data_IF_261624297320
#
_entry.id   IF_261624297320
#
_cell.length_a   1.000
_cell.length_b   1.000
_cell.length_c   1.000
_cell.angle_alpha   90.00
_cell.angle_beta   90.00
_cell.angle_gamma   90.00
#
_symmetry.space_group_name_H-M   'P 1'
#
loop_
_entity.id
_entity.type
_entity.pdbx_description
1 polymer ?
#
# COMPACT_ATOMS: atom_id res chain seq x y z
N UNK A 1 -70.97 27.16 37.08
CA UNK A 1 -70.58 26.00 36.27
C UNK A 1 -69.28 26.63 35.41
N UNK A 2 -68.00 25.58 35.75
CA UNK A 2 -67.08 25.61 34.55
C UNK A 2 -67.03 24.79 33.20
N UNK A 3 -67.70 25.53 32.76
CA UNK A 3 -67.89 24.90 31.11
C UNK A 3 -66.75 25.19 30.31
N UNK A 4 -66.12 23.39 30.43
CA UNK A 4 -64.80 23.31 29.45
C UNK A 4 -65.11 23.64 27.49
N UNK A 5 -64.83 24.26 27.18
CA UNK A 5 -65.11 24.95 25.75
C UNK A 5 -63.91 24.07 24.91
N UNK A 6 -64.59 23.69 23.81
CA UNK A 6 -63.61 22.93 22.61
C UNK A 6 -62.61 23.06 22.12
N UNK A 7 -61.47 22.60 22.99
CA UNK A 7 -60.01 22.38 22.25
C UNK A 7 -59.31 21.34 23.10
N UNK A 8 -59.16 20.74 22.57
CA UNK A 8 -58.86 18.94 22.88
C UNK A 8 -57.15 19.60 24.07
N UNK A 9 -57.03 19.64 25.05
CA UNK A 9 -56.05 19.90 25.75
C UNK A 9 -56.25 18.56 26.53
N UNK A 10 -55.78 17.56 26.14
CA UNK A 10 -55.89 16.29 26.98
C UNK A 10 -54.00 16.14 27.42
N UNK A 11 -54.22 17.27 28.72
CA UNK A 11 -53.15 16.93 29.93
C UNK A 11 -53.90 17.03 30.88
N UNK A 12 -53.17 15.95 31.92
CA UNK A 12 -53.45 15.51 33.29
C UNK A 12 -53.74 17.22 34.02
N UNK A 13 -54.45 17.27 34.77
CA UNK A 13 -54.78 18.27 35.64
C UNK A 13 -54.01 18.20 36.78
N UNK A 14 -53.19 18.94 36.28
CA UNK A 14 -52.19 18.86 37.99
C UNK A 14 -51.81 20.21 37.82
N UNK A 15 -52.61 21.64 37.70
CA UNK A 15 -51.92 22.42 38.27
C UNK A 15 -53.31 23.63 38.86
N UNK A 16 -54.66 23.22 38.52
CA UNK A 16 -55.36 23.97 39.16
C UNK A 16 -55.62 24.53 40.62
N UNK A 17 -54.93 24.17 41.11
CA UNK A 17 -54.02 24.53 42.66
C UNK A 17 -54.85 25.87 42.91
N UNK A 18 -55.08 27.10 42.31
CA UNK A 18 -54.58 28.50 42.94
C UNK A 18 -56.07 29.58 42.36
N UNK A 19 -57.09 28.92 42.45
CA UNK A 19 -58.28 30.01 42.82
C UNK A 19 -59.26 29.07 43.82
N UNK A 20 -58.69 29.72 45.22
CA UNK A 20 -59.46 29.54 46.25
C UNK A 20 -60.00 30.83 46.69
N UNK A 21 -61.50 30.66 47.10
CA UNK A 21 -61.95 31.81 47.66
C UNK A 21 -62.36 33.20 46.43
N UNK A 22 -63.44 32.94 45.60
CA UNK A 22 -64.16 33.81 44.63
C UNK A 22 -65.54 33.87 45.61
N UNK A 23 -65.59 34.90 46.44
CA UNK A 23 -67.03 35.56 47.10
C UNK A 23 -67.49 36.18 46.72
N UNK A 24 -68.29 36.57 46.24
CA UNK A 24 -69.51 37.78 46.49
C UNK A 24 -70.06 37.92 44.96
N UNK A 25 -70.02 36.81 43.99
CA UNK A 25 -70.81 36.96 42.59
C UNK A 25 -72.10 36.56 42.49
N UNK A 26 -72.79 37.73 41.98
CA UNK A 26 -74.39 38.27 42.40
C UNK A 26 -75.24 37.68 40.90
N UNK A 27 -74.18 37.49 40.25
CA UNK A 27 -74.65 37.04 38.26
C UNK A 27 -73.98 35.55 38.11
N UNK A 28 -74.17 35.18 37.14
CA UNK A 28 -73.36 34.37 36.19
C UNK A 28 -71.92 35.11 35.54
N UNK A 29 -71.02 34.87 36.60
CA UNK A 29 -70.17 35.23 35.73
C UNK A 29 -68.90 34.10 35.02
N UNK A 30 -68.64 34.44 33.76
CA UNK A 30 -67.76 33.43 33.32
C UNK A 30 -66.17 34.44 33.19
N UNK A 31 -65.43 33.74 33.97
CA UNK A 31 -63.88 33.30 33.86
C UNK A 31 -62.91 32.86 32.89
N UNK A 32 -62.33 33.63 32.11
CA UNK A 32 -61.00 33.40 31.10
C UNK A 32 -59.54 33.25 31.69
N UNK A 33 -59.15 31.97 31.65
CA UNK A 33 -57.91 31.64 31.96
C UNK A 33 -57.00 31.45 30.43
N UNK A 34 -56.10 32.16 30.61
CA UNK A 34 -54.83 31.97 29.53
C UNK A 34 -53.95 31.05 30.22
N UNK A 35 -53.45 30.27 29.88
CA UNK A 35 -52.00 29.31 30.27
C UNK A 35 -50.97 29.54 28.98
N UNK A 36 -49.85 29.64 29.33
CA UNK A 36 -48.94 29.50 28.81
C UNK A 36 -47.94 28.55 29.36
N UNK A 37 -47.47 27.72 27.98
CA UNK A 37 -46.32 26.68 28.37
C UNK A 37 -45.02 27.16 29.44
N UNK A 38 -44.96 26.67 30.37
CA UNK A 38 -43.50 27.14 31.51
C UNK A 38 -42.83 26.16 30.60
N UNK A 39 -41.51 26.58 30.41
CA UNK A 39 -40.55 25.26 29.84
C UNK A 39 -39.88 24.94 30.84
N UNK A 40 -39.02 25.48 31.95
CA UNK A 40 -38.61 25.35 32.96
C UNK A 40 -38.37 23.80 33.20
N UNK A 41 -39.56 23.11 33.09
CA UNK A 41 -39.58 21.51 33.08
C UNK A 41 -38.59 21.02 32.08
N UNK A 42 -38.28 21.46 30.86
CA UNK A 42 -37.67 20.16 30.13
C UNK A 42 -35.85 20.57 30.40
N UNK A 43 -35.44 19.54 30.47
CA UNK A 43 -34.31 19.32 30.58
C UNK A 43 -33.62 18.38 29.49
N UNK A 44 -32.55 18.82 28.55
CA UNK A 44 -31.59 18.39 27.72
C UNK A 44 -30.58 17.96 27.68
N UNK A 45 -30.40 16.25 28.19
CA UNK A 45 -29.36 15.43 28.65
C UNK A 45 -28.19 15.17 27.36
N UNK A 46 -27.39 15.39 27.43
CA UNK A 46 -26.00 15.21 26.45
C UNK A 46 -26.20 13.66 26.33
N UNK A 47 -25.06 13.09 24.96
CA UNK A 47 -25.10 12.07 24.44
C UNK A 47 -23.21 11.93 24.56
N UNK A 48 -22.57 10.50 25.47
CA UNK A 48 -21.64 10.30 24.95
C UNK A 48 -21.09 8.96 24.98
N UNK A 49 -20.62 8.17 23.66
CA UNK A 49 -20.14 6.96 23.81
C UNK A 49 -19.46 7.17 22.74
N UNK A 50 -18.80 5.36 22.62
CA UNK A 50 -17.60 4.97 21.34
C UNK A 50 -18.52 4.70 20.01
N UNK A 51 -17.47 5.16 18.95
CA UNK A 51 -17.99 5.04 17.63
C UNK A 51 -18.92 3.51 17.75
N UNK A 52 -20.01 2.92 17.60
CA UNK A 52 -20.98 1.76 16.94
C UNK A 52 -21.15 1.88 15.52
N UNK A 53 -21.54 2.87 14.62
CA UNK A 53 -22.04 2.78 13.11
C UNK A 53 -23.38 3.41 13.43
N UNK A 54 -23.87 4.05 14.88
CA UNK A 54 -25.47 4.25 15.05
C UNK A 54 -25.38 5.37 14.84
N UNK A 55 -26.61 6.26 14.88
CA UNK A 55 -27.07 7.23 14.97
C UNK A 55 -27.61 7.97 16.45
N UNK A 56 -27.06 8.95 17.38
CA UNK A 56 -27.06 9.14 18.18
C UNK A 56 -27.75 10.84 18.69
N UNK A 57 -28.47 11.09 19.32
CA UNK A 57 -29.29 12.32 19.74
C UNK A 57 -28.78 12.68 21.30
N UNK A 58 -29.60 13.53 21.37
CA UNK A 58 -29.54 14.13 23.01
C UNK A 58 -31.09 13.89 23.35
N UNK A 59 -31.44 13.58 24.63
CA UNK A 59 -32.39 13.07 25.61
C UNK A 59 -32.96 14.34 25.66
N UNK A 60 -34.43 14.46 25.58
CA UNK A 60 -35.04 15.79 25.54
C UNK A 60 -36.44 15.35 26.64
N UNK A 61 -36.40 15.66 27.96
CA UNK A 61 -37.19 15.07 29.32
C UNK A 61 -38.38 16.27 29.31
N UNK A 62 -39.29 15.57 29.80
CA UNK A 62 -40.38 17.03 30.53
C UNK A 62 -40.91 17.78 29.36
N UNK A 63 -41.24 17.15 28.43
CA UNK A 63 -42.36 17.35 27.49
C UNK A 63 -43.34 17.09 27.55
N UNK A 64 -44.32 17.83 27.50
CA UNK A 64 -46.08 17.36 27.32
C UNK A 64 -46.41 17.57 25.75
N UNK A 65 -47.77 16.88 25.46
CA UNK A 65 -48.76 16.65 24.66
C UNK A 65 -48.68 18.60 24.25
N UNK A 66 -48.50 18.22 22.45
CA UNK A 66 -48.40 19.36 21.73
C UNK A 66 -47.12 20.27 21.71
N UNK A 67 -46.19 19.71 22.69
CA UNK A 67 -44.70 20.12 22.58
C UNK A 67 -44.22 19.67 20.99
N UNK A 68 -43.56 21.02 20.03
CA UNK A 68 -42.99 20.66 19.02
C UNK A 68 -41.61 20.53 19.47
N UNK A 69 -40.73 19.58 19.32
CA UNK A 69 -38.96 19.48 19.45
C UNK A 69 -38.41 19.71 18.15
N UNK A 70 -37.37 20.61 17.66
CA UNK A 70 -36.40 20.71 16.67
C UNK A 70 -34.99 21.04 17.39
N UNK A 71 -34.06 20.31 16.54
CA UNK A 71 -32.20 20.25 16.54
C UNK A 71 -31.92 21.05 15.61
N UNK A 72 -30.71 22.03 15.98
CA UNK A 72 -30.04 22.53 15.39
C UNK A 72 -28.13 22.20 15.75
N UNK A 73 -27.95 22.11 14.57
CA UNK A 73 -26.32 21.82 14.53
C UNK A 73 -25.24 23.11 14.10
N UNK A 74 -26.15 24.25 13.98
CA UNK A 74 -25.12 25.35 13.65
C UNK A 74 -25.64 26.81 14.68
N UNK A 75 -25.77 26.52 15.81
CA UNK A 75 -26.12 27.44 16.55
C UNK A 75 -27.14 28.34 16.15
N UNK A 76 -28.40 27.47 16.47
CA UNK A 76 -29.87 27.82 16.15
C UNK A 76 -29.77 28.85 14.78
N UNK A 77 -29.24 28.79 13.47
CA UNK A 77 -29.43 29.37 12.47
C UNK A 77 -31.12 28.66 11.56
N UNK A 78 -30.29 27.30 11.59
CA UNK A 78 -31.07 26.62 11.00
C UNK A 78 -31.68 25.66 12.42
N UNK A 79 -33.09 25.13 12.00
CA UNK A 79 -33.88 24.17 12.95
C UNK A 79 -34.66 23.12 11.63
N UNK A 80 -34.12 21.97 12.34
CA UNK A 80 -34.40 20.47 11.55
C UNK A 80 -35.47 20.12 12.33
N UNK A 81 -36.68 19.47 11.76
CA UNK A 81 -38.17 18.82 12.71
C UNK A 81 -37.27 17.86 13.47
N UNK A 82 -37.53 17.80 14.49
CA UNK A 82 -37.12 16.60 15.68
C UNK A 82 -38.39 15.57 14.95
N UNK A 83 -38.39 15.00 13.76
CA UNK A 83 -39.42 13.80 14.23
C UNK A 83 -39.25 12.91 15.65
N UNK A 84 -39.74 13.10 16.21
CA UNK A 84 -39.58 11.61 17.67
C UNK A 84 -39.54 10.85 17.18
N UNK A 85 -38.42 9.56 17.83
CA UNK A 85 -38.08 8.45 17.24
C UNK A 85 -37.66 8.39 16.12
N UNK A 86 -36.40 8.72 15.84
CA UNK A 86 -35.57 8.41 14.83
C UNK A 86 -35.28 8.24 13.34
N UNK A 87 -35.86 9.38 12.65
CA UNK A 87 -35.22 9.32 11.31
C UNK A 87 -35.23 11.08 10.68
N UNK A 88 -34.40 12.06 10.44
CA UNK A 88 -34.45 12.15 8.80
C UNK A 88 -33.18 13.04 9.02
N UNK A 89 -31.93 12.35 8.43
CA UNK A 89 -30.82 13.15 7.15
C UNK A 89 -29.71 14.34 8.21
N UNK A 90 -29.70 13.49 8.75
CA UNK A 90 -27.98 14.32 9.36
C UNK A 90 -27.32 13.19 10.31
N UNK A 91 -26.17 12.83 10.24
CA UNK A 91 -24.49 12.33 9.66
C UNK A 91 -24.12 12.24 11.17
N UNK A 92 -24.53 12.23 12.13
CA UNK A 92 -23.98 12.27 13.34
C UNK A 92 -23.39 10.63 13.58
N UNK A 93 -22.53 10.03 12.84
CA UNK A 93 -21.96 8.84 13.55
C UNK A 93 -20.51 8.46 13.37
N UNK A 94 -20.09 9.55 13.05
CA UNK A 94 -18.91 9.66 13.39
C UNK A 94 -18.24 10.00 14.58
N UNK A 95 -17.02 10.04 14.57
CA UNK A 95 -15.98 10.28 15.76
C UNK A 95 -16.28 11.91 16.02
N UNK A 96 -16.32 12.68 17.06
CA UNK A 96 -16.49 14.18 17.56
C UNK A 96 -17.21 14.83 18.42
N UNK A 97 -17.41 15.92 18.68
CA UNK A 97 -17.86 16.78 19.67
C UNK A 97 -19.26 17.49 18.77
N UNK A 98 -20.18 17.27 18.89
CA UNK A 98 -21.06 18.39 18.53
C UNK A 98 -22.15 18.87 19.74
N UNK A 99 -22.27 20.18 19.17
CA UNK A 99 -23.42 21.10 19.65
C UNK A 99 -24.24 21.06 19.23
N UNK A 100 -25.77 20.96 20.39
CA UNK A 100 -26.48 20.84 19.19
C UNK A 100 -27.27 22.15 20.67
N UNK A 101 -28.04 22.77 19.38
CA UNK A 101 -29.31 23.86 20.34
C UNK A 101 -30.88 22.82 20.40
N UNK A 102 -31.43 22.92 20.91
CA UNK A 102 -32.62 22.31 20.76
C UNK A 102 -33.63 23.45 21.48
N UNK A 103 -34.74 23.42 20.14
CA UNK A 103 -35.73 24.52 20.61
C UNK A 103 -37.31 23.75 20.48
N UNK A 104 -38.00 24.28 21.87
CA UNK A 104 -39.14 23.47 22.00
C UNK A 104 -40.27 24.37 21.79
N UNK A 105 -41.23 24.30 21.16
CA UNK A 105 -42.10 25.10 20.73
C UNK A 105 -43.44 24.34 21.37
N UNK A 106 -44.58 25.41 21.92
CA UNK A 106 -46.03 25.12 22.05
C UNK A 106 -46.83 26.44 22.35
N UNK A 107 -48.17 26.06 21.55
CA UNK A 107 -48.85 27.62 21.71
C UNK A 107 -48.11 28.68 21.07
N UNK A 108 -47.36 28.63 19.93
CA UNK A 108 -46.33 29.85 19.55
C UNK A 108 -45.99 30.74 20.45
N UNK A 109 -45.05 29.97 21.65
CA UNK A 109 -43.81 30.56 22.32
C UNK A 109 -43.22 29.09 22.66
N UNK A 110 -41.72 29.42 22.13
CA UNK A 110 -40.35 28.64 22.03
C UNK A 110 -39.17 29.09 23.12
N UNK A 111 -38.52 28.27 23.63
CA UNK A 111 -37.33 28.48 24.74
C UNK A 111 -36.56 27.26 24.01
N UNK A 112 -35.51 27.68 24.41
CA UNK A 112 -33.98 26.77 23.40
C UNK A 112 -32.91 26.52 24.69
N UNK A 113 -32.47 25.26 24.60
CA UNK A 113 -31.59 24.27 25.23
C UNK A 113 -30.33 24.11 23.99
N UNK A 114 -28.81 24.40 25.10
CA UNK A 114 -27.60 23.42 24.87
C UNK A 114 -27.12 22.31 25.13
N UNK A 115 -26.68 21.68 24.36
CA UNK A 115 -26.19 19.90 24.26
C UNK A 115 -25.48 19.32 23.90
N UNK A 116 -24.51 18.90 24.16
CA UNK A 116 -23.68 17.82 23.11
C UNK A 116 -23.96 16.56 22.67
N UNK A 117 -23.49 15.87 21.48
CA UNK A 117 -23.50 14.61 21.47
C UNK A 117 -21.61 15.07 21.24
N UNK A 118 -21.11 13.30 22.46
CA UNK A 118 -19.62 13.26 21.87
C UNK A 118 -19.53 11.37 21.65
N UNK A 119 -18.84 11.76 20.39
CA UNK A 119 -18.83 10.00 19.89
C UNK A 119 -17.00 10.05 20.03
N UNK A 120 -16.65 9.23 20.50
CA UNK A 120 -15.53 9.24 20.70
C UNK A 120 -14.56 8.04 19.44
N UNK A 121 -13.61 7.78 19.20
CA UNK A 121 -13.03 6.77 18.61
C UNK A 121 -13.08 5.40 19.21
N UNK A 122 -13.41 4.22 18.39
CA UNK A 122 -13.46 2.87 18.63
C UNK A 122 -11.80 2.51 18.78
N UNK A 123 -11.32 2.21 19.65
CA UNK A 123 -10.00 1.53 19.82
C UNK A 123 -10.14 0.20 18.40
N UNK A 124 -8.72 0.03 18.04
CA UNK A 124 -8.49 -1.00 17.11
C UNK A 124 -7.11 -1.64 17.41
N UNK A 125 -6.75 -2.95 16.99
CA UNK A 125 -5.15 -3.45 17.07
C UNK A 125 -5.44 -4.18 16.07
N UNK A 126 -4.48 -4.08 15.04
CA UNK A 126 -4.27 -4.29 13.62
C UNK A 126 -2.99 -5.60 13.97
N UNK A 127 -2.73 -6.02 13.29
CA UNK A 127 -1.38 -6.93 13.24
C UNK A 127 -1.10 -7.30 11.60
N UNK A 128 -0.06 -6.99 11.01
CA UNK A 128 0.61 -7.71 9.72
C UNK A 128 0.88 -9.21 9.83
N UNK A 129 1.27 -9.84 8.79
CA UNK A 129 1.56 -10.76 8.83
C UNK A 129 3.15 -11.45 8.86
N UNK A 130 3.31 -12.29 9.93
CA UNK A 130 5.02 -12.51 9.29
C UNK A 130 5.14 -13.67 8.54
N UNK A 131 6.27 -13.57 7.84
CA UNK A 131 7.03 -14.92 7.13
C UNK A 131 8.22 -15.62 6.96
N UNK A 132 8.33 -16.69 6.70
CA UNK A 132 9.78 -17.08 6.31
C UNK A 132 9.68 -17.94 5.48
N UNK A 133 11.32 -17.88 5.14
CA UNK A 133 11.98 -18.41 3.62
C UNK A 133 13.19 -18.09 4.10
N UNK A 134 14.04 -19.57 3.05
CA UNK A 134 15.55 -19.60 2.95
C UNK A 134 15.53 -19.08 1.56
N UNK A 135 16.77 -18.64 1.63
CA UNK A 135 17.31 -17.33 1.13
C UNK A 135 17.48 -17.96 -1.06
N UNK A 136 16.41 -17.55 -1.75
CA UNK A 136 16.15 -18.07 -3.00
C UNK A 136 16.57 -16.99 -3.92
N UNK A 137 17.25 -15.85 -3.50
CA UNK A 137 17.18 -14.96 -4.64
C UNK A 137 15.62 -13.59 -5.41
N UNK A 138 14.46 -14.61 -4.58
CA UNK A 138 13.36 -13.87 -4.88
C UNK A 138 12.88 -12.95 -3.67
N UNK A 139 11.89 -12.14 -3.43
CA UNK A 139 11.80 -11.10 -2.96
C UNK A 139 10.90 -11.94 -1.51
N UNK A 140 10.77 -11.99 -0.21
CA UNK A 140 9.64 -12.57 0.35
C UNK A 140 8.68 -11.25 0.68
N UNK A 141 7.45 -11.05 0.78
CA UNK A 141 6.40 -10.37 1.13
C UNK A 141 5.33 -11.17 1.94
N UNK A 142 4.72 -10.56 2.45
CA UNK A 142 3.65 -11.33 3.27
C UNK A 142 2.29 -10.03 3.06
N UNK A 143 1.04 -10.13 2.67
CA UNK A 143 0.21 -9.50 2.66
C UNK A 143 -1.25 -9.55 3.46
N UNK A 144 -0.95 -10.62 4.40
CA UNK A 144 -1.52 -11.05 5.54
C UNK A 144 -1.91 -9.77 6.34
N UNK A 145 -2.66 -9.74 6.70
CA UNK A 145 -3.53 -8.60 7.97
C UNK A 145 -4.35 -9.66 9.19
N UNK A 146 -4.64 -9.35 10.41
CA UNK A 146 -5.44 -9.22 11.56
C UNK A 146 -6.29 -8.25 12.14
N UNK A 147 -7.17 -8.03 12.74
CA UNK A 147 -7.51 -7.79 13.89
C UNK A 147 -7.33 -8.42 15.28
N UNK A 148 -6.51 -7.98 15.95
CA UNK A 148 -6.21 -8.97 16.85
C UNK A 148 -7.10 -8.31 18.46
N UNK A 149 -7.11 -6.89 18.50
CA UNK A 149 -8.11 -6.29 19.52
C UNK A 149 -8.81 -5.20 18.80
N UNK A 150 -10.06 -5.72 19.30
CA UNK A 150 -11.56 -4.54 19.24
C UNK A 150 -12.25 -5.37 18.04
N UNK A 151 -13.14 -4.51 17.63
CA UNK A 151 -13.67 -5.08 16.04
C UNK A 151 -14.06 -3.80 15.75
N UNK A 152 -14.04 -4.35 13.70
CA UNK A 152 -14.93 -3.07 13.23
C UNK A 152 -16.34 -3.85 13.17
N UNK A 153 -17.19 -2.07 13.34
CA UNK A 153 -18.48 -2.19 12.70
C UNK A 153 -18.95 -2.68 11.94
N UNK A 154 -18.41 -2.59 10.55
CA UNK A 154 -18.57 -3.41 9.07
C UNK A 154 -17.16 -4.02 8.85
N UNK A 155 -16.66 -4.93 8.76
CA UNK A 155 -15.82 -5.34 8.22
C UNK A 155 -15.31 -5.25 6.96
N UNK A 156 -15.79 -4.97 5.93
CA UNK A 156 -15.86 -4.37 4.54
C UNK A 156 -15.03 -3.07 4.25
N UNK A 157 -15.45 -2.04 5.88
CA UNK A 157 -14.61 -1.05 5.60
C UNK A 157 -13.12 -1.16 5.86
N UNK A 158 -12.28 -1.82 6.09
CA UNK A 158 -10.46 -2.16 6.31
C UNK A 158 -10.32 -2.47 4.83
N UNK A 159 -9.70 -1.31 4.17
CA UNK A 159 -8.64 -1.66 2.83
C UNK A 159 -7.30 -1.28 3.92
N UNK A 160 -6.33 -1.85 3.08
CA UNK A 160 -5.15 -1.92 3.56
C UNK A 160 -3.92 -2.07 2.40
N UNK A 161 -3.01 -2.03 2.45
CA UNK A 161 -1.88 -2.28 2.02
C UNK A 161 -0.50 -2.47 2.81
N UNK A 162 0.49 -4.05 2.64
CA UNK A 162 1.73 -3.50 2.96
C UNK A 162 2.66 -3.69 2.42
N UNK A 163 3.88 -3.31 2.51
CA UNK A 163 5.11 -2.53 1.96
C UNK A 163 6.10 -3.47 2.04
N UNK A 164 6.27 -4.47 3.08
CA UNK A 164 7.06 -5.48 3.50
C UNK A 164 7.89 -5.94 2.57
N UNK A 165 8.96 -6.05 2.61
CA UNK A 165 9.92 -6.68 1.59
C UNK A 165 11.12 -7.02 1.80
N UNK A 166 12.23 -8.26 1.61
CA UNK A 166 13.39 -8.45 2.01
C UNK A 166 13.52 -9.83 1.10
N UNK A 167 15.02 -10.11 0.67
CA UNK A 167 15.11 -10.64 -0.32
C UNK A 167 16.14 -11.46 0.53
N UNK A 168 17.32 -10.51 0.77
CA UNK A 168 18.55 -11.28 1.53
C UNK A 168 18.42 -11.85 2.90
N UNK A 169 19.16 -12.59 3.22
CA UNK A 169 19.45 -12.98 4.50
C UNK A 169 19.65 -11.99 5.53
N UNK A 170 18.16 -11.89 6.47
CA UNK A 170 17.84 -11.35 7.38
C UNK A 170 16.80 -11.28 7.82
N UNK A 171 16.51 -10.11 8.65
CA UNK A 171 14.90 -9.58 9.21
C UNK A 171 14.78 -8.49 8.53
N UNK A 172 13.24 -8.33 8.41
CA UNK A 172 12.66 -6.51 7.73
C UNK A 172 10.91 -6.59 8.84
N UNK A 173 10.48 -5.79 9.14
CA UNK A 173 9.43 -5.70 9.53
C UNK A 173 8.54 -5.09 8.06
N UNK A 174 6.96 -6.03 8.58
CA UNK A 174 6.23 -6.11 7.74
C UNK A 174 5.33 -4.76 7.89
N UNK A 175 6.05 -3.76 7.29
CA UNK A 175 5.12 -2.41 7.90
C UNK A 175 3.76 -2.23 6.88
N UNK A 176 3.51 -1.45 7.36
CA UNK A 176 1.71 -0.67 6.60
C UNK A 176 2.10 0.29 5.77
N UNK A 177 1.42 0.43 4.55
CA UNK A 177 1.23 1.63 3.87
C UNK A 177 0.18 2.14 3.81
N UNK A 178 -0.48 2.00 3.98
CA UNK A 178 -2.20 2.41 3.87
C UNK A 178 -2.99 1.87 4.68
N UNK A 179 -4.19 2.19 6.13
CA UNK A 179 -5.18 1.97 6.36
C UNK A 179 -6.18 2.46 5.89
N UNK A 180 -7.46 2.12 5.72
CA UNK A 180 -8.69 2.46 5.51
C UNK A 180 -8.92 3.74 4.67
N UNK A 181 -10.04 4.00 4.88
CA UNK A 181 -10.67 5.33 4.63
C UNK A 181 -10.25 6.27 5.37
N UNK A 182 -9.89 8.33 4.99
CA UNK A 182 -10.24 8.87 6.10
C UNK A 182 -11.32 8.79 7.01
N UNK A 183 -11.96 7.98 7.06
CA UNK A 183 -13.75 8.53 7.84
C UNK A 183 -13.11 6.59 8.53
N UNK A 184 -13.09 5.72 8.47
CA UNK A 184 -12.03 4.94 9.10
C UNK A 184 -11.09 6.00 10.37
N UNK A 185 -10.27 6.12 9.56
CA UNK A 185 -9.03 7.00 10.20
C UNK A 185 -9.90 7.93 12.01
N UNK A 186 -10.74 8.46 11.61
CA UNK A 186 -11.32 9.59 12.24
C UNK A 186 -11.86 8.24 13.73
N UNK A 187 -12.80 7.48 12.83
CA UNK A 187 -14.07 6.66 13.71
C UNK A 187 -13.09 5.28 14.68
N UNK A 188 -12.07 5.12 14.48
CA UNK A 188 -11.06 4.53 15.00
C UNK A 188 -9.92 4.71 15.91
N UNK A 189 -9.27 4.45 16.71
CA UNK A 189 -7.88 4.74 17.21
C UNK A 189 -7.41 3.15 16.84
N UNK A 190 -6.69 3.67 15.74
CA UNK A 190 -5.93 2.27 15.29
C UNK A 190 -4.60 2.43 15.58
N UNK A 191 -4.23 1.29 16.25
CA UNK A 191 -2.87 0.42 17.21
C UNK A 191 -2.42 -0.32 15.60
N UNK A 192 -1.19 -0.28 14.86
CA UNK A 192 -0.83 -1.33 14.30
C UNK A 192 0.23 -2.13 15.21
N UNK A 193 0.44 -3.09 14.95
CA UNK A 193 1.64 -4.60 15.29
C UNK A 193 2.16 -4.85 14.17
N UNK A 194 3.62 -4.79 13.61
CA UNK A 194 3.99 -5.08 12.71
C UNK A 194 4.60 -6.45 12.18
N UNK A 195 4.34 -7.51 11.75
CA UNK A 195 4.90 -8.60 12.15
C UNK A 195 6.48 -8.77 11.20
N UNK A 196 6.86 -9.78 11.19
CA UNK A 196 8.60 -9.88 11.15
C UNK A 196 8.36 -10.97 9.78
N UNK A 197 9.08 -10.49 8.66
CA UNK A 197 9.60 -11.50 7.53
C UNK A 197 11.27 -11.28 7.55
N UNK A 198 11.08 -12.91 7.64
CA UNK A 198 12.55 -13.28 7.98
C UNK A 198 13.35 -14.46 6.71
N UNK A 199 14.41 -13.98 5.95
CA UNK A 199 15.35 -15.59 5.20
C UNK A 199 16.00 -15.38 6.04
N UNK A 200 16.42 -16.99 5.79
CA UNK A 200 17.17 -17.64 6.48
C UNK A 200 18.40 -17.73 5.02
N UNK A 201 19.70 -17.76 5.99
CA UNK A 201 20.91 -18.38 4.74
C UNK A 201 20.85 -19.54 4.20
N UNK A 202 20.75 -19.58 3.40
CA UNK A 202 20.85 -20.76 2.31
C UNK A 202 21.90 -22.14 2.62
N UNK A 203 21.77 -23.22 3.06
CA UNK A 203 23.25 -23.93 3.53
C UNK A 203 23.29 -24.60 2.23
N UNK A 204 24.90 -24.58 1.91
CA UNK A 204 25.40 -25.24 0.93
C UNK A 204 26.38 -26.23 1.86
N UNK A 205 26.93 -27.24 1.64
CA UNK A 205 28.58 -28.04 1.58
C UNK A 205 29.65 -28.20 0.31
N UNK A 206 30.44 -27.57 0.84
CA UNK A 206 31.87 -27.83 -0.25
C UNK A 206 32.58 -28.81 0.02
N UNK A 207 32.87 -29.49 -0.72
CA UNK A 207 33.99 -30.34 -0.51
C UNK A 207 35.00 -30.93 -1.13
N UNK A 208 36.52 -30.87 -1.06
CA UNK A 208 37.70 -30.79 -1.53
C UNK A 208 37.74 -32.13 -1.75
N UNK A 209 38.52 -32.34 -2.57
CA UNK A 209 39.43 -33.81 -3.25
C UNK A 209 40.10 -34.48 -1.95
N UNK A 210 40.48 -35.60 -1.67
CA UNK A 210 41.76 -36.33 -1.80
C UNK A 210 42.43 -36.78 -2.24
N UNK A 211 43.70 -37.02 -2.44
CA UNK A 211 45.25 -37.38 -3.00
C UNK A 211 46.03 -37.92 -2.47
N UNK A 212 46.52 -38.70 -2.96
CA UNK A 212 48.62 -39.21 -2.13
C UNK A 212 49.12 -40.10 -3.55
N UNK A 213 50.21 -39.53 -3.06
CA UNK A 213 51.18 -40.20 -3.60
C UNK A 213 52.84 -40.60 -2.90
N UNK A 214 53.67 -41.59 -3.74
CA UNK A 214 54.86 -41.11 -3.36
C UNK A 214 55.87 -40.30 -3.02
N UNK A 215 57.05 -39.71 -2.44
CA UNK A 215 57.67 -38.89 -2.34
C UNK A 215 58.27 -38.89 -3.46
N UNK A 216 58.18 -37.41 -4.74
CA UNK A 216 59.21 -37.66 -5.50
C UNK A 216 59.67 -36.76 -5.91
N UNK A 217 59.89 -35.44 -4.66
CA UNK A 217 60.38 -34.14 -4.71
C UNK A 217 59.43 -33.18 -5.16
N UNK A 218 58.21 -33.29 -5.50
CA UNK A 218 57.22 -32.40 -6.65
C UNK A 218 55.72 -32.39 -5.30
N UNK A 219 55.50 -30.95 -5.24
CA UNK A 219 54.04 -30.72 -4.62
C UNK A 219 53.11 -31.52 -5.28
N UNK A 220 52.32 -32.30 -4.48
CA UNK A 220 50.85 -32.66 -4.46
C UNK A 220 49.63 -31.72 -4.20
N UNK A 221 49.04 -31.81 -5.33
CA UNK A 221 48.18 -30.97 -4.57
C UNK A 221 46.71 -31.42 -5.24
N UNK A 222 45.60 -30.99 -5.21
CA UNK A 222 44.36 -31.57 -6.21
C UNK A 222 43.33 -30.61 -5.93
N UNK A 223 43.27 -29.98 -7.13
CA UNK A 223 42.60 -28.77 -7.54
C UNK A 223 40.76 -29.00 -7.38
N UNK A 224 40.00 -30.62 -7.20
CA UNK A 224 38.43 -30.30 -6.89
C UNK A 224 37.95 -30.29 -5.89
N UNK A 225 36.92 -29.53 -6.22
CA UNK A 225 36.01 -29.03 -4.94
C UNK A 225 34.70 -28.88 -5.42
N UNK A 226 33.83 -29.71 -5.08
CA UNK A 226 32.21 -29.61 -5.56
C UNK A 226 31.32 -29.23 -4.59
N UNK A 227 30.03 -28.86 -4.94
CA UNK A 227 28.88 -29.01 -3.71
C UNK A 227 28.39 -30.62 -3.60
N UNK A 228 28.58 -30.87 -2.25
CA UNK A 228 28.31 -31.94 -2.34
C UNK A 228 26.69 -32.13 -1.36
N UNK A 229 26.22 -31.13 -0.94
CA UNK A 229 24.87 -30.61 -0.38
C UNK A 229 24.22 -29.20 -0.52
N UNK A 230 23.40 -29.16 -0.71
CA UNK A 230 22.69 -27.50 -1.34
C UNK A 230 22.73 -27.46 -2.82
N UNK A 231 22.55 -26.00 -3.02
CA UNK A 231 22.50 -25.31 -4.33
C UNK A 231 22.71 -23.93 -4.40
N UNK A 232 23.53 -23.34 -5.52
CA UNK A 232 23.71 -21.79 -5.29
C UNK A 232 22.46 -21.22 -6.39
N UNK A 233 22.45 -20.25 -5.74
CA UNK A 233 20.85 -19.25 -6.90
C UNK A 233 21.55 -18.97 -8.16
N UNK A 234 22.47 -18.19 -7.78
CA UNK A 234 23.27 -18.09 -9.23
C UNK A 234 25.46 -18.53 -8.56
N UNK A 235 25.55 -19.24 -9.94
CA UNK A 235 26.72 -19.66 -9.55
C UNK A 235 27.86 -18.56 -9.76
N UNK A 236 27.57 -17.58 -10.09
CA UNK A 236 28.53 -16.56 -9.52
C UNK A 236 28.49 -15.93 -7.92
N UNK A 237 27.77 -16.56 -7.00
CA UNK A 237 27.24 -16.04 -5.50
C UNK A 237 28.35 -16.27 -4.57
N UNK A 238 29.14 -17.31 -4.90
CA UNK A 238 29.94 -17.76 -4.21
C UNK A 238 31.07 -18.72 -5.26
N UNK A 239 32.54 -18.26 -5.09
CA UNK A 239 33.37 -18.37 -5.61
C UNK A 239 34.69 -19.84 -5.11
N UNK A 240 34.51 -20.51 -5.21
CA UNK A 240 35.89 -21.39 -4.04
C UNK A 240 36.80 -22.15 -5.08
N UNK A 241 37.67 -22.59 -4.21
CA UNK A 241 39.15 -23.24 -4.89
C UNK A 241 39.53 -23.85 -3.76
N UNK A 242 40.38 -25.42 -3.61
CA UNK A 242 41.16 -25.87 -3.28
C UNK A 242 42.60 -25.03 -3.53
N UNK A 243 42.91 -25.14 -2.05
CA UNK A 243 44.31 -24.65 -2.09
C UNK A 243 45.47 -25.38 -1.47
N UNK A 244 44.57 -26.79 -0.52
CA UNK A 244 45.96 -27.45 0.01
C UNK A 244 47.09 -27.92 -0.76
N UNK A 245 48.82 -27.69 -0.24
CA UNK A 245 49.60 -27.98 -0.91
C UNK A 245 50.42 -29.12 -0.12
N UNK A 246 51.34 -30.47 -0.06
CA UNK A 246 52.31 -30.81 0.57
C UNK A 246 52.95 -31.53 -0.75
N UNK A 247 54.45 -31.07 -0.56
CA UNK A 247 55.65 -31.84 -1.31
C UNK A 247 56.17 -33.31 -0.31
N UNK A 248 56.48 -32.87 1.23
CA UNK A 248 57.23 -33.33 1.85
C UNK A 248 56.54 -34.54 2.67
N UNK A 249 57.06 -35.82 3.11
CA UNK A 249 55.85 -37.14 3.84
C UNK A 249 55.33 -36.93 4.96
N UNK A 250 54.33 -37.17 4.52
CA UNK A 250 53.05 -36.79 5.43
C UNK A 250 51.86 -36.27 5.34
N UNK A 251 50.72 -36.10 5.62
CA UNK A 251 49.78 -36.00 4.98
C UNK A 251 49.26 -34.14 5.88
N UNK A 252 48.25 -33.63 4.83
CA UNK A 252 47.75 -31.70 5.20
C UNK A 252 46.44 -32.24 4.71
N UNK A 253 45.69 -30.78 5.11
CA UNK A 253 43.97 -31.04 4.69
C UNK A 253 44.48 -30.39 3.53
N UNK A 254 43.49 -31.05 2.29
CA UNK A 254 43.33 -29.98 1.02
C UNK A 254 42.03 -28.55 1.26
N UNK A 255 42.75 -27.73 2.32
CA UNK A 255 42.04 -26.27 2.64
C UNK A 255 41.02 -26.38 1.33
N UNK A 256 39.93 -25.26 2.08
CA UNK A 256 39.28 -24.95 0.65
C UNK A 256 38.81 -22.68 0.79
N UNK A 257 39.37 -22.46 0.00
CA UNK A 257 39.16 -21.16 -0.06
C UNK A 257 37.88 -20.54 -0.81
N UNK A 258 37.13 -20.06 0.19
CA UNK A 258 35.67 -19.43 -0.16
C UNK A 258 35.85 -17.79 -0.28
N UNK A 259 34.91 -17.44 -1.77
CA UNK A 259 34.74 -15.85 -1.42
C UNK A 259 33.50 -15.16 -2.03
N UNK A 260 32.78 -14.28 -1.70
CA UNK A 260 31.58 -13.82 -2.16
C UNK A 260 31.42 -12.71 -2.91
N UNK A 261 30.21 -12.24 -4.05
CA UNK A 261 30.24 -11.23 -4.93
C UNK A 261 30.10 -10.36 -3.85
N UNK A 262 29.41 -10.51 -2.51
CA UNK A 262 29.49 -8.87 -1.62
C UNK A 262 29.35 -9.70 -0.16
N UNK A 263 29.55 -8.72 0.53
CA UNK A 263 29.32 -8.30 1.63
C UNK A 263 27.91 -9.26 2.43
N UNK A 264 27.30 -8.47 1.38
CA UNK A 264 25.44 -9.18 1.45
C UNK A 264 25.26 -10.70 1.10
N UNK A 265 25.99 -11.09 0.28
CA UNK A 265 26.18 -12.40 -0.52
C UNK A 265 26.41 -13.25 0.76
N UNK A 266 27.60 -13.33 1.09
CA UNK A 266 28.32 -13.57 2.43
C UNK A 266 27.32 -14.29 3.27
N UNK A 267 26.14 -13.02 3.73
CA UNK A 267 25.60 -13.30 4.64
C UNK A 267 24.13 -14.89 4.41
N UNK A 268 24.14 -14.00 2.50
CA UNK A 268 22.76 -15.06 2.24
C UNK A 268 23.15 -16.72 2.32
N UNK A 269 24.68 -16.97 2.22
CA UNK A 269 24.84 -18.67 2.52
C UNK A 269 25.47 -19.07 3.44
N UNK A 270 24.73 -20.07 4.32
CA UNK A 270 25.82 -20.81 5.75
C UNK A 270 26.40 -21.99 4.81
N UNK A 271 27.95 -21.78 4.55
CA UNK A 271 28.88 -22.59 4.09
C UNK A 271 29.27 -23.56 5.21
N UNK A 272 29.34 -25.16 4.61
CA UNK A 272 29.94 -25.89 5.13
C UNK A 272 30.94 -26.53 4.54
N UNK A 273 32.30 -26.34 5.06
CA UNK A 273 33.45 -27.02 4.36
C UNK A 273 33.81 -28.26 4.88
N UNK A 274 33.88 -29.57 3.83
CA UNK A 274 34.38 -30.83 4.46
C UNK A 274 35.98 -30.94 3.60
N UNK A 275 36.75 -31.09 4.07
CA UNK A 275 38.11 -30.85 3.42
C UNK A 275 38.96 -31.94 3.29
N UNK A 276 39.00 -32.48 2.37
CA UNK A 276 39.98 -33.60 1.73
C UNK A 276 41.24 -33.92 2.42
N UNK A 277 42.54 -34.98 2.05
CA UNK A 277 42.93 -34.97 2.76
C UNK A 277 44.66 -35.05 1.95
N UNK A 278 45.64 -34.51 1.87
CA UNK A 278 46.63 -35.04 0.42
C UNK A 278 47.14 -35.61 1.19
N UNK A 279 48.18 -36.58 1.11
CA UNK A 279 49.02 -37.40 1.18
C UNK A 279 50.52 -37.76 0.73
N UNK A 280 51.86 -37.79 1.04
CA UNK A 280 52.69 -38.50 0.72
C UNK A 280 53.00 -39.25 1.37
N UNK A 281 53.80 -40.37 0.75
CA UNK A 281 54.33 -41.80 1.63
C UNK A 281 55.66 -41.73 1.16
N UNK A 282 56.51 -42.40 1.68
CA UNK A 282 57.92 -42.85 2.03
C UNK A 282 58.33 -43.10 0.47
N UNK A 283 59.12 -42.66 -0.20
CA UNK A 283 59.61 -43.28 -1.69
C UNK A 283 60.00 -44.87 -1.15
N UNK A 284 59.49 -45.51 -2.40
CA UNK A 284 59.54 -47.05 -2.28
C UNK A 284 61.19 -47.67 -2.66
N UNK A 285 61.68 -47.60 -1.50
CA UNK A 285 63.11 -48.25 -1.80
C UNK A 285 63.75 -49.11 -2.64
N UNK A 286 63.85 -48.58 -3.37
CA UNK A 286 64.98 -49.77 -4.52
C UNK A 286 65.91 -50.63 -4.01
N UNK A 287 65.85 -51.78 -3.95
CA UNK A 287 66.77 -52.72 -3.43
C UNK A 287 68.26 -52.35 -4.05
N UNK A 288 69.17 -52.06 -2.99
CA UNK A 288 70.12 -51.94 -3.35
C UNK A 288 70.63 -53.24 -3.90
N UNK A 289 71.33 -53.81 -5.03
CA UNK A 289 72.00 -54.86 -5.47
C UNK A 289 73.56 -54.73 -4.41
N UNK A 290 73.91 -56.02 -3.47
CA UNK A 290 74.77 -55.97 -3.10
C UNK A 290 76.06 -55.50 -3.76
N UNK A 291 77.08 -54.84 -4.10
CA UNK A 291 78.33 -54.28 -4.60
C UNK A 291 79.31 -55.45 -3.73
N UNK A 292 80.10 -56.15 -4.30
CA UNK A 292 81.04 -57.07 -3.73
C UNK A 292 82.08 -56.18 -3.46
N UNK A 293 82.80 -55.81 -1.92
CA UNK A 293 84.09 -55.10 -1.70
C UNK A 293 85.70 -55.46 -2.13
N UNK A 294 85.75 -54.74 -3.13
CA UNK A 294 87.20 -54.55 -3.47
C UNK A 294 88.32 -53.85 -2.81
N UNK A 295 89.07 -54.28 -2.51
CA UNK A 295 90.34 -53.78 -1.17
C UNK A 295 91.30 -52.99 -1.26
N UNK A 296 91.88 -51.79 -0.47
CA UNK A 296 92.45 -51.04 -0.52
C UNK A 296 93.72 -49.99 -1.03
N UNK A 297 93.76 -49.11 -1.47
CA UNK A 297 94.98 -48.81 -1.90
C UNK A 297 96.76 -48.72 -1.55
N UNK A 298 97.14 -48.70 -2.48
CA UNK A 298 98.61 -48.53 -2.17
C UNK A 298 99.43 -47.13 -2.18
N UNK A 299 99.44 -45.99 -1.35
CA UNK A 299 100.56 -44.91 -1.42
C UNK A 299 102.17 -44.98 -1.47
N UNK A 300 103.19 -44.34 -1.37
CA UNK A 300 103.05 -43.11 -0.92
C UNK A 300 103.88 -41.82 -1.49
N UNK A 301 103.54 -40.59 -1.57
CA UNK A 301 104.77 -39.22 -1.87
C UNK A 301 104.03 -38.12 -1.00
N UNK A 302 105.07 -37.66 0.24
CA UNK A 302 105.07 -36.67 0.90
C UNK A 302 106.47 -36.37 1.03
N UNK A 303 107.40 -35.03 1.86
CA UNK A 303 106.11 -33.81 2.26
C UNK A 303 106.61 -32.29 1.54
N UNK A 304 105.76 -31.35 2.11
CA UNK A 304 106.40 -29.91 2.17
C UNK A 304 106.35 -28.88 1.40
N UNK A 305 105.35 -27.23 1.41
CA UNK A 305 105.13 -27.17 3.24
C UNK A 305 104.24 -25.96 2.51
N UNK A 306 103.43 -25.29 3.31
CA UNK A 306 102.68 -24.04 3.76
C UNK A 306 103.28 -22.88 2.79
N UNK A 307 102.06 -22.15 2.76
CA UNK A 307 101.51 -20.80 2.91
C UNK A 307 100.68 -20.00 2.07
N UNK A 308 99.15 -20.14 2.03
CA UNK A 308 98.32 -19.17 2.87
C UNK A 308 98.15 -17.70 1.64
N UNK A 309 96.24 -18.16 0.96
CA UNK A 309 95.49 -17.25 0.77
C UNK A 309 95.54 -15.79 -0.07
N UNK A 310 94.88 -15.72 -1.26
CA UNK A 310 94.44 -14.88 -1.66
C UNK A 310 93.94 -14.70 -3.45
N UNK A 311 92.68 -14.97 -3.39
CA UNK A 311 92.10 -15.40 -4.29
C UNK A 311 91.93 -13.95 -5.14
N UNK A 312 91.87 -14.18 -6.67
CA UNK A 312 91.75 -13.14 -7.81
C UNK A 312 90.97 -13.83 -9.01
N UNK A 313 90.52 -12.70 -9.66
CA UNK A 313 89.24 -12.79 -10.68
C UNK A 313 88.47 -13.86 -10.91
N UNK A 314 86.98 -13.32 -11.06
CA UNK A 314 86.90 -12.82 -12.02
C UNK A 314 85.65 -11.76 -12.31
N UNK A 315 85.45 -10.91 -12.73
CA UNK A 315 84.33 -9.50 -13.27
C UNK A 315 83.63 -9.73 -14.08
N UNK A 316 82.62 -8.99 -14.70
CA UNK A 316 81.67 -8.07 -14.04
C UNK A 316 79.95 -8.32 -14.24
N UNK A 317 79.30 -6.95 -13.80
CA UNK A 317 78.09 -6.52 -14.29
C UNK A 317 76.72 -6.96 -14.36
N UNK A 318 75.79 -6.45 -13.15
CA UNK A 318 74.34 -6.04 -14.01
C UNK A 318 74.73 -4.77 -12.92
N UNK A 319 74.43 -3.57 -13.55
CA UNK A 319 74.07 -2.00 -13.20
C UNK A 319 72.91 -1.99 -12.58
N UNK A 320 72.95 -1.04 -11.67
CA UNK A 320 71.65 -0.68 -11.03
C UNK A 320 71.27 0.46 -11.79
N UNK A 321 70.18 0.80 -11.89
CA UNK A 321 70.11 2.31 -12.76
C UNK A 321 68.66 3.14 -12.14
N UNK A 322 69.26 4.20 -11.84
CA UNK A 322 68.38 5.24 -10.94
C UNK A 322 67.10 5.76 -11.77
N UNK A 323 66.64 6.30 -10.68
CA UNK A 323 65.15 6.99 -10.53
C UNK A 323 65.04 7.96 -11.79
N UNK A 324 63.95 7.49 -13.01
CA UNK A 324 63.74 9.23 -13.99
C UNK A 324 62.42 9.40 -13.45
N UNK A 325 62.52 10.69 -13.38
CA UNK A 325 60.85 11.36 -13.65
C UNK A 325 60.37 11.49 -14.29
N UNK A 326 58.92 11.18 -14.65
CA UNK A 326 57.50 11.40 -16.05
C UNK A 326 58.10 12.75 -15.99
N UNK A 327 58.37 12.72 -17.60
CA UNK A 327 57.74 14.48 -17.84
C UNK A 327 56.11 14.46 -18.88
N UNK A 328 55.96 15.82 -18.07
CA UNK A 328 54.30 15.59 -18.51
C UNK A 328 54.10 16.20 -20.00
N UNK A 329 53.26 15.25 -20.28
CA UNK A 329 53.24 15.11 -22.21
C UNK A 329 52.07 16.48 -22.33
N UNK A 330 52.90 17.27 -23.16
CA UNK A 330 51.83 18.24 -23.67
C UNK A 330 51.35 17.68 -25.16
N UNK A 331 49.68 17.43 -24.91
CA UNK A 331 49.27 17.15 -26.06
C UNK A 331 48.53 18.22 -26.14
N UNK A 332 48.56 18.33 -27.50
CA UNK A 332 47.67 19.67 -28.75
C UNK A 332 45.95 18.89 -28.58
N UNK A 333 45.04 19.72 -28.07
CA UNK A 333 43.55 19.62 -28.57
C UNK A 333 43.84 19.95 -29.88
N UNK A 334 43.68 19.06 -30.53
CA UNK A 334 42.71 18.72 -32.17
C UNK A 334 41.62 18.46 -31.55
N UNK A 335 40.62 19.53 -32.19
CA UNK A 335 38.81 20.06 -31.83
C UNK A 335 38.67 18.69 -32.97
N UNK A 336 38.30 17.49 -33.00
CA UNK A 336 37.48 16.70 -33.47
C UNK A 336 36.00 17.25 -33.65
N UNK A 337 35.73 17.53 -35.27
CA UNK A 337 34.56 18.09 -35.59
C UNK A 337 33.97 17.04 -35.33
N UNK A 338 32.40 17.49 -34.10
CA UNK A 338 31.53 16.91 -33.63
C UNK A 338 30.83 16.15 -34.88
N UNK A 339 30.94 14.91 -35.12
CA UNK A 339 29.89 14.52 -36.04
C UNK A 339 28.64 14.54 -35.52
N UNK A 340 28.21 15.03 -36.76
CA UNK A 340 26.77 15.55 -36.37
C UNK A 340 25.74 14.03 -36.31
N UNK A 341 25.21 14.04 -34.53
CA UNK A 341 24.43 13.05 -34.53
C UNK A 341 22.98 13.13 -35.43
N UNK A 342 22.77 12.24 -35.69
CA UNK A 342 21.45 12.01 -35.96
C UNK A 342 20.30 12.59 -35.41
N UNK A 343 19.81 13.74 -35.90
CA UNK A 343 18.66 14.56 -35.33
C UNK A 343 18.07 13.43 -34.69
N UNK A 344 17.83 13.41 -33.47
CA UNK A 344 17.13 13.37 -32.39
C UNK A 344 15.63 13.84 -32.48
N UNK A 345 14.35 13.17 -33.05
CA UNK A 345 13.58 13.55 -33.06
C UNK A 345 13.28 14.02 -31.11
N UNK A 346 13.64 15.84 -31.51
CA UNK A 346 13.51 16.47 -30.16
C UNK A 346 11.64 16.73 -29.85
N UNK A 347 11.38 15.06 -29.79
CA UNK A 347 9.74 14.81 -29.58
C UNK A 347 9.37 14.78 -27.69
N UNK A 348 8.65 15.32 -27.53
CA UNK A 348 8.15 15.25 -26.16
C UNK A 348 6.33 14.59 -25.87
N UNK A 349 6.31 14.00 -25.40
CA UNK A 349 5.27 13.26 -25.00
C UNK A 349 3.91 14.39 -24.55
N UNK A 350 2.86 14.43 -24.10
CA UNK A 350 2.16 15.17 -23.30
C UNK A 350 1.51 14.41 -21.86
N UNK A 351 1.86 14.55 -20.81
CA UNK A 351 1.01 14.02 -19.82
C UNK A 351 -0.36 13.92 -19.41
N UNK A 352 -0.96 15.22 -20.03
CA UNK A 352 -2.00 15.90 -19.77
C UNK A 352 -3.06 15.08 -21.21
N UNK A 353 -2.32 14.55 -22.08
CA UNK A 353 -3.14 14.06 -23.14
C UNK A 353 -3.47 12.45 -22.41
N UNK A 354 -2.54 11.92 -21.92
CA UNK A 354 -2.40 10.77 -20.74
C UNK A 354 -4.16 10.48 -20.40
N UNK A 355 -3.72 11.76 -19.30
CA UNK A 355 -5.06 12.02 -18.21
C UNK A 355 -6.03 12.59 -19.11
N UNK A 356 -6.19 13.11 -20.35
CA UNK A 356 -7.50 13.21 -20.73
C UNK A 356 -7.97 11.90 -21.66
N UNK A 357 -7.14 11.18 -22.06
CA UNK A 357 -7.81 9.90 -22.44
C UNK A 357 -8.20 8.83 -21.69
N UNK A 358 -7.92 8.99 -20.56
CA UNK A 358 -8.46 8.08 -19.57
C UNK A 358 -9.46 8.04 -18.93
N UNK A 359 -9.48 9.72 -18.78
CA UNK A 359 -10.82 10.44 -18.43
C UNK A 359 -12.15 10.43 -19.36
N UNK A 360 -11.49 10.49 -20.68
CA UNK A 360 -12.75 9.72 -21.28
C UNK A 360 -13.15 8.48 -21.61
N UNK A 361 -12.70 8.09 -21.20
CA UNK A 361 -12.58 6.38 -20.88
C UNK A 361 -13.35 5.96 -19.80
N UNK A 362 -13.21 6.57 -18.52
CA UNK A 362 -14.08 6.69 -17.27
C UNK A 362 -15.57 7.05 -17.97
N UNK A 363 -15.41 8.45 -18.64
CA UNK A 363 -16.91 8.98 -19.02
C UNK A 363 -17.37 8.16 -19.40
N UNK A 364 -17.25 6.98 -20.99
CA UNK A 364 -17.57 6.50 -21.55
C UNK A 364 -18.38 5.19 -20.61
N UNK A 365 -17.40 4.71 -20.01
CA UNK A 365 -17.78 4.01 -18.80
C UNK A 365 -19.15 3.91 -18.21
N UNK A 366 -19.22 5.38 -17.80
CA UNK A 366 -20.17 6.00 -16.62
C UNK A 366 -21.14 5.77 -17.28
N UNK A 367 -21.67 6.01 -18.76
CA UNK A 367 -22.41 6.68 -19.51
C UNK A 367 -23.20 5.22 -19.80
N UNK A 368 -22.37 4.07 -19.98
CA UNK A 368 -22.55 2.51 -20.01
C UNK A 368 -23.16 1.99 -19.10
N UNK A 369 -22.61 1.97 -17.91
CA UNK A 369 -22.81 1.60 -16.35
C UNK A 369 -24.29 2.59 -15.82
N UNK A 370 -24.64 3.24 -16.29
CA UNK A 370 -25.64 3.73 -15.98
C UNK A 370 -27.37 3.16 -15.99
N UNK A 371 -26.98 1.54 -15.23
CA UNK A 371 -27.88 0.87 -15.13
C UNK A 371 -29.27 1.61 -15.16
N UNK A 372 -30.33 0.86 -15.65
CA UNK A 372 -31.72 1.28 -15.51
C UNK A 372 -32.00 0.55 -14.30
N UNK A 373 -32.47 1.14 -13.48
CA UNK A 373 -33.07 0.34 -12.07
C UNK A 373 -34.62 0.32 -12.04
N UNK A 374 -34.47 -0.98 -13.36
CA UNK A 374 -35.79 -1.25 -13.36
C UNK A 374 -36.16 -2.13 -11.76
N UNK A 375 -36.93 -2.08 -11.14
CA UNK A 375 -37.49 -2.48 -9.79
C UNK A 375 -38.34 -3.95 -10.64
N UNK A 376 -38.01 -4.54 -10.60
CA UNK A 376 -39.10 -5.91 -11.10
C UNK A 376 -40.29 -5.76 -10.02
N UNK A 377 -40.70 -4.82 -9.89
CA UNK A 377 -42.17 -4.96 -8.88
C UNK A 377 -43.11 -5.71 -10.21
N UNK A 378 -43.86 -6.55 -9.54
CA UNK A 378 -44.80 -7.22 -10.36
C UNK A 378 -45.94 -6.58 -10.79
N UNK A 379 -46.15 -5.71 -12.24
CA UNK A 379 -47.38 -5.22 -12.65
C UNK A 379 -48.49 -6.12 -13.10
N UNK A 380 -49.28 -6.29 -12.81
CA UNK A 380 -50.43 -6.82 -12.70
C UNK A 380 -51.03 -6.86 -14.53
N UNK A 381 -52.02 -7.87 -14.66
CA UNK A 381 -51.85 -7.72 -16.48
C UNK A 381 -52.72 -7.03 -17.02
N UNK A 382 -53.56 -6.15 -15.91
CA UNK A 382 -54.66 -5.27 -16.15
C UNK A 382 -53.80 -3.54 -16.73
N UNK A 383 -52.48 -3.52 -16.21
CA UNK A 383 -51.93 -2.14 -15.80
C UNK A 383 -51.04 -2.13 -17.49
N UNK A 384 -50.77 -3.32 -17.92
CA UNK A 384 -50.18 -3.50 -19.72
C UNK A 384 -51.05 -2.78 -20.43
N UNK A 385 -52.06 -3.15 -20.51
CA UNK A 385 -53.22 -3.09 -21.49
C UNK A 385 -53.74 -1.60 -21.88
N UNK A 386 -53.58 -0.59 -20.51
CA UNK A 386 -53.80 0.68 -20.32
C UNK A 386 -52.31 1.13 -21.03
N UNK A 387 -50.91 0.83 -21.25
CA UNK A 387 -49.88 1.49 -21.17
C UNK A 387 -49.14 1.32 -22.77
N UNK A 388 -50.24 0.23 -23.36
CA UNK A 388 -49.96 0.54 -24.93
C UNK A 388 -50.24 1.54 -25.20
N UNK A 389 -51.78 2.21 -24.79
CA UNK A 389 -52.26 3.28 -25.95
C UNK A 389 -51.21 4.70 -25.87
N UNK A 390 -50.34 4.82 -25.17
CA UNK A 390 -49.55 5.72 -24.27
C UNK A 390 -48.30 5.81 -25.58
N UNK A 391 -48.46 4.77 -26.22
CA UNK A 391 -46.96 4.28 -27.06
C UNK A 391 -46.02 5.07 -28.14
N UNK A 392 -46.82 6.11 -27.86
CA UNK A 392 -45.87 7.03 -29.48
C UNK A 392 -44.60 8.18 -28.89
N UNK A 393 -44.77 8.22 -27.54
CA UNK A 393 -43.90 9.51 -27.01
C UNK A 393 -42.44 8.72 -25.91
N UNK A 394 -42.69 7.35 -25.57
CA UNK A 394 -42.03 6.88 -24.52
C UNK A 394 -40.68 6.08 -25.50
N UNK A 395 -41.08 5.49 -26.82
CA UNK A 395 -40.05 4.96 -27.87
C UNK A 395 -39.38 5.74 -28.53
N UNK A 396 -39.38 7.28 -28.83
CA UNK A 396 -38.64 8.00 -29.26
C UNK A 396 -37.71 8.23 -28.22
N UNK A 397 -37.74 8.48 -26.86
CA UNK A 397 -36.97 8.98 -25.84
C UNK A 397 -36.17 7.96 -25.42
N UNK A 398 -36.75 6.65 -25.38
CA UNK A 398 -35.54 5.46 -24.95
C UNK A 398 -34.19 5.32 -26.10
N UNK A 399 -34.56 6.02 -27.55
CA UNK A 399 -33.78 6.06 -28.51
C UNK A 399 -32.84 7.29 -28.31
N UNK A 400 -33.12 8.21 -28.11
CA UNK A 400 -32.08 9.10 -27.51
C UNK A 400 -31.29 8.58 -26.68
N UNK A 401 -31.77 7.83 -25.20
CA UNK A 401 -31.01 7.78 -24.53
C UNK A 401 -30.01 6.53 -24.53
N UNK A 402 -29.72 6.27 -25.63
CA UNK A 402 -28.81 4.60 -26.27
C UNK A 402 -28.54 5.65 -27.27
N UNK A 403 -28.66 6.25 -28.42
CA UNK A 403 -27.94 7.39 -29.33
C UNK A 403 -26.98 7.83 -28.30
N UNK A 404 -27.05 8.78 -27.26
CA UNK A 404 -26.09 8.96 -26.33
C UNK A 404 -25.10 7.98 -25.92
N UNK A 405 -25.44 7.55 -25.03
CA UNK A 405 -24.43 6.10 -24.63
C UNK A 405 -23.69 5.20 -25.90
N UNK A 406 -23.97 5.30 -27.38
CA UNK A 406 -23.61 4.73 -28.36
C UNK A 406 -22.26 5.91 -28.79
N UNK A 407 -22.91 7.07 -28.94
CA UNK A 407 -21.97 8.17 -29.40
C UNK A 407 -20.70 8.34 -28.10
N UNK A 408 -21.13 8.26 -26.77
CA UNK A 408 -20.14 8.72 -25.72
C UNK A 408 -19.10 7.28 -25.62
N UNK A 409 -19.45 6.36 -26.01
CA UNK A 409 -18.16 5.06 -26.44
C UNK A 409 -17.87 5.21 -27.19
N UNK A 410 -17.63 5.71 -28.68
CA UNK A 410 -17.53 6.05 -30.24
C UNK A 410 -16.65 7.33 -29.61
N UNK A 411 -16.52 8.37 -28.95
CA UNK A 411 -15.99 9.50 -29.21
C UNK A 411 -14.73 8.71 -27.53
N UNK A 412 -15.41 8.01 -26.68
CA UNK A 412 -14.12 7.32 -25.79
C UNK A 412 -12.80 6.55 -26.65
N UNK A 413 -13.17 5.59 -27.94
CA UNK A 413 -12.40 4.78 -28.59
C UNK A 413 -11.82 6.40 -29.44
N UNK A 414 -12.18 6.94 -30.07
CA UNK A 414 -12.15 7.99 -30.82
C UNK A 414 -10.22 8.65 -29.65
N UNK A 415 -11.04 8.53 -28.68
CA UNK A 415 -9.90 9.65 -28.01
C UNK A 415 -8.75 8.79 -27.44
N UNK A 416 -8.90 7.36 -27.74
CA UNK A 416 -7.63 6.42 -27.14
C UNK A 416 -7.04 6.17 -28.40
N UNK A 417 -7.56 6.16 -29.60
CA UNK A 417 -7.19 5.98 -30.94
C UNK A 417 -5.82 7.39 -31.48
N UNK A 418 -6.45 8.02 -30.64
CA UNK A 418 -6.03 9.77 -31.63
C UNK A 418 -4.71 9.47 -29.99
N UNK A 419 -4.60 9.47 -28.92
CA UNK A 419 -3.81 9.45 -28.26
C UNK A 419 -2.84 8.46 -28.44
N UNK A 420 -3.01 7.53 -29.03
CA UNK A 420 -1.94 6.27 -29.47
C UNK A 420 -1.15 6.46 -30.77
N UNK A 421 -2.17 7.16 -31.93
CA UNK A 421 -1.66 8.27 -32.98
C UNK A 421 -0.48 9.11 -32.76
N UNK A 422 -1.06 10.20 -31.74
CA UNK A 422 0.07 11.16 -31.12
C UNK A 422 0.82 11.41 -30.23
N UNK A 423 0.85 10.33 -29.46
CA UNK A 423 1.56 10.31 -28.17
C UNK A 423 2.59 8.70 -28.17
N UNK A 424 3.65 9.45 -28.41
CA UNK A 424 5.13 8.10 -28.18
C UNK A 424 5.46 8.16 -27.03
N UNK A 425 5.01 7.63 -26.00
CA UNK A 425 5.56 7.04 -24.81
C UNK A 425 7.27 6.70 -24.38
N UNK A 426 7.79 6.63 -25.47
CA UNK A 426 9.02 5.90 -25.21
C UNK A 426 9.91 7.47 -25.03
N UNK A 427 9.34 8.67 -25.74
CA UNK A 427 9.94 10.19 -25.47
C UNK A 427 9.98 10.59 -24.12
N UNK A 428 10.87 11.75 -24.38
CA UNK A 428 10.91 12.63 -22.84
C UNK A 428 9.40 13.30 -22.52
N UNK A 429 8.74 13.38 -21.52
CA UNK A 429 7.30 13.51 -20.43
C UNK A 429 8.19 15.06 -20.41
N UNK A 430 6.55 15.95 -21.09
CA UNK A 430 6.42 16.94 -20.69
C UNK A 430 4.64 17.56 -20.48
N UNK A 431 4.41 18.62 -19.91
CA UNK A 431 2.94 18.54 -19.25
C UNK A 431 1.99 18.56 -20.29
N UNK A 432 2.40 19.45 -21.77
CA UNK A 432 1.74 19.54 -22.53
C UNK A 432 2.25 19.78 -24.33
N UNK A 433 1.83 19.92 -24.82
CA UNK A 433 2.28 19.51 -26.78
C UNK A 433 0.86 20.32 -27.29
N UNK A 434 1.25 20.01 -28.84
CA UNK A 434 0.74 20.34 -29.81
C UNK A 434 -0.49 19.79 -29.85
N UNK A 435 -0.89 18.99 -29.59
CA UNK A 435 -2.21 17.53 -29.93
C UNK A 435 -2.91 17.86 -28.65
N UNK A 436 -2.18 18.48 -27.25
CA UNK A 436 -3.49 18.90 -26.01
C UNK A 436 -4.44 19.73 -26.37
N UNK A 437 -4.57 20.63 -26.97
CA UNK A 437 -5.76 21.51 -27.53
C UNK A 437 -6.96 20.52 -28.03
N UNK A 438 -6.56 19.58 -28.85
CA UNK A 438 -7.52 18.62 -29.62
C UNK A 438 -7.77 17.70 -28.16
N UNK A 439 -7.04 17.04 -27.47
CA UNK A 439 -7.20 16.00 -26.68
C UNK A 439 -8.47 16.85 -25.45
N UNK A 440 -7.94 18.33 -24.90
CA UNK A 440 -9.15 19.19 -24.41
C UNK A 440 -10.71 19.27 -25.25
N UNK A 441 -10.32 19.51 -26.57
CA UNK A 441 -11.83 19.71 -27.17
C UNK A 441 -12.38 18.12 -27.02
N UNK A 442 -11.76 16.97 -27.55
CA UNK A 442 -12.37 15.25 -27.31
C UNK A 442 -13.28 15.50 -25.67
N UNK A 443 -12.56 15.58 -25.11
CA UNK A 443 -13.21 15.23 -23.43
C UNK A 443 -14.21 16.79 -22.77
N UNK A 444 -13.79 17.92 -24.02
CA UNK A 444 -15.23 18.49 -23.53
C UNK A 444 -16.36 17.99 -24.19
N UNK A 445 -15.92 17.59 -25.70
CA UNK A 445 -17.74 16.62 -26.26
C UNK A 445 -17.88 15.90 -25.37
N UNK A 446 -17.14 14.42 -24.88
CA UNK A 446 -17.87 13.99 -23.90
C UNK A 446 -18.47 13.70 -22.24
N UNK A 447 -17.17 15.09 -21.88
CA UNK A 447 -17.91 15.95 -20.84
C UNK A 447 -19.91 16.39 -21.38
N UNK A 448 -19.94 16.86 -22.56
CA UNK A 448 -20.95 17.48 -22.92
C UNK A 448 -22.06 16.37 -23.48
N UNK A 449 -21.69 15.18 -23.86
CA UNK A 449 -22.11 14.08 -23.89
C UNK A 449 -23.06 13.51 -22.40
N UNK A 450 -21.93 13.31 -21.71
CA UNK A 450 -22.49 12.99 -20.12
C UNK A 450 -23.54 13.97 -19.39
N UNK A 451 -23.44 15.39 -19.72
CA UNK A 451 -24.20 15.85 -19.20
C UNK A 451 -25.65 15.95 -19.90
N UNK A 452 -25.78 16.08 -21.29
CA UNK A 452 -26.69 15.39 -21.64
C UNK A 452 -27.36 14.30 -21.42
N UNK A 453 -26.86 13.30 -21.33
CA UNK A 453 -26.95 12.15 -20.94
C UNK A 453 -27.66 11.48 -19.54
N UNK A 454 -27.16 12.75 -18.68
CA UNK A 454 -27.52 12.87 -17.29
C UNK A 454 -28.92 13.50 -17.41
N UNK A 455 -29.35 14.35 -17.74
CA UNK A 455 -29.98 15.27 -18.56
C UNK A 455 -31.54 14.71 -18.54
N UNK A 456 -30.84 13.38 -19.91
CA UNK A 456 -32.56 12.59 -20.26
C UNK A 456 -32.92 11.62 -19.34
N UNK A 457 -31.70 11.17 -18.15
CA UNK A 457 -31.95 10.31 -17.32
C UNK A 457 -33.11 10.70 -16.17
N UNK A 458 -32.99 12.26 -15.83
CA UNK A 458 -33.59 13.28 -14.72
C UNK A 458 -34.95 13.31 -15.46
N UNK A 459 -35.06 13.50 -16.62
CA UNK A 459 -36.86 13.47 -16.78
C UNK A 459 -37.11 11.91 -17.04
N UNK A 460 -36.46 11.05 -17.65
CA UNK A 460 -36.57 9.66 -17.94
C UNK A 460 -37.44 9.20 -15.95
N UNK A 461 -36.98 9.59 -14.89
CA UNK A 461 -36.63 9.11 -13.24
C UNK A 461 -38.36 10.24 -13.10
N UNK A 462 -38.38 12.04 -13.53
CA UNK A 462 -39.68 12.70 -12.79
C UNK A 462 -40.84 11.91 -13.65
N UNK A 463 -40.69 11.11 -15.42
CA UNK A 463 -42.10 10.90 -15.83
C UNK A 463 -42.40 9.71 -15.15
N UNK A 464 -41.88 8.55 -14.45
CA UNK A 464 -42.11 7.66 -14.05
C UNK A 464 -42.29 8.33 -12.60
N UNK A 465 -41.79 9.08 -11.43
CA UNK A 465 -42.86 9.41 -10.50
C UNK A 465 -44.09 10.15 -10.25
N UNK A 466 -44.28 10.50 -11.79
CA UNK A 466 -45.73 11.57 -12.13
C UNK A 466 -46.73 9.87 -12.27
N UNK A 467 -46.05 9.07 -12.70
CA UNK A 467 -47.35 7.70 -13.09
C UNK A 467 -46.91 6.62 -12.01
N UNK A 468 -46.61 6.76 -10.98
CA UNK A 468 -46.94 6.13 -9.77
C UNK A 468 -47.62 6.50 -8.77
#
# INVERSE_FOLDING_TARGET
>A
NWTYGEGEAAGEAADVAAIRDITGLTKDTTFTAHFTRDFRTITVSPYEGEYDGQEHNVTVNGTIKGDKVEYSLDGGQTYELGIAFGVADVTLRNNGVYNVTVRVTNGGVSDEYESTIKITPRPITITTGSATKTYDGTPLTNSEIRITKGSLVNESDLEYRTNGTITNAGTAENSILTIGTIEMQTNYDITVEEGTLTVTPRPITLTSGSASKNYDGTALTNSEVTITSGSLVNASDVTYAAVGSITNVGSSLNRISVSYASEQMARNYAVTLVEGTLTVNTAPTTPTTPTTPTTPPTTPGTPGTTTDDGATTDEPEVEEVEDEETPLSDGDVEDVEDNATPKGNNGIWALINLIAAIVTVIFGLILLLSKRHRNDEEEDEEERQARIERGEEKEQEQKRGWICKVLGVIVAIVSVVFFILTEDMSLPMALTDKWTIWMIVIAIVELVLVLVGRHWKDVDDEDQEQQA
#
